data_IF_350818253590
#
_entry.id   IF_350818253590
#
_cell.length_a   1.000
_cell.length_b   1.000
_cell.length_c   1.000
_cell.angle_alpha   90.00
_cell.angle_beta   90.00
_cell.angle_gamma   90.00
#
_symmetry.space_group_name_H-M   'P 1'
#
loop_
_entity.id
_entity.type
_entity.pdbx_description
1 polymer ?
#
# COMPACT_ATOMS: atom_id res chain seq x y z
N UNK A 1 -16.01 -12.18 24.43
CA UNK A 1 -15.90 -12.99 23.19
C UNK A 1 -14.52 -12.93 22.57
N UNK A 2 -14.04 -13.65 22.57
CA UNK A 2 -12.69 -13.36 22.19
C UNK A 2 -12.56 -12.71 20.55
N UNK A 3 -11.38 -11.80 20.58
CA UNK A 3 -11.81 -11.55 18.97
C UNK A 3 -10.74 -12.20 18.27
N UNK A 4 -11.33 -12.32 17.02
CA UNK A 4 -10.18 -12.94 15.72
C UNK A 4 -8.98 -12.22 16.27
N UNK A 5 -7.57 -12.89 16.26
CA UNK A 5 -6.09 -12.57 15.85
C UNK A 5 -5.94 -12.58 14.84
N UNK A 6 -5.57 -11.48 13.61
CA UNK A 6 -5.26 -11.56 12.19
C UNK A 6 -3.94 -10.99 12.39
N UNK A 7 -2.66 -11.43 11.78
CA UNK A 7 -1.55 -10.70 11.36
C UNK A 7 -1.08 -9.42 10.18
N UNK A 8 -1.17 -8.51 10.83
CA UNK A 8 -0.87 -7.59 9.40
C UNK A 8 0.78 -7.45 8.95
N UNK A 9 0.50 -8.27 8.08
CA UNK A 9 2.24 -8.36 7.23
C UNK A 9 2.48 -7.37 6.59
N UNK A 10 3.22 -6.30 7.18
CA UNK A 10 3.79 -5.39 7.00
C UNK A 10 4.96 -4.52 7.52
N UNK A 11 6.07 -4.00 6.73
CA UNK A 11 7.43 -3.40 7.61
C UNK A 11 7.01 -1.88 7.84
N UNK A 12 6.06 -2.07 6.65
CA UNK A 12 5.75 -0.18 6.17
C UNK A 12 4.99 0.72 7.41
N UNK A 13 5.89 1.80 8.67
CA UNK A 13 5.44 2.05 9.50
C UNK A 13 3.60 2.58 8.87
N UNK A 14 3.89 3.54 8.08
CA UNK A 14 3.05 4.23 7.08
C UNK A 14 1.72 3.48 7.06
N UNK A 15 1.80 2.32 6.46
CA UNK A 15 0.86 1.35 6.11
C UNK A 15 0.27 0.82 7.56
N UNK A 16 1.08 0.38 8.09
CA UNK A 16 0.15 -0.31 9.04
C UNK A 16 -0.69 1.19 9.96
N UNK A 17 -0.67 2.37 10.18
CA UNK A 17 -1.46 3.03 10.69
C UNK A 17 -2.30 3.49 9.91
N UNK A 18 -2.30 3.06 8.56
CA UNK A 18 -3.60 3.67 8.17
C UNK A 18 -4.45 2.24 8.21
N UNK A 19 -3.92 0.80 8.14
CA UNK A 19 -4.89 -0.59 7.89
C UNK A 19 -4.85 -0.39 9.42
N UNK A 20 -4.61 -0.35 10.34
CA UNK A 20 -5.25 0.00 11.86
C UNK A 20 -6.61 1.48 11.98
N UNK A 21 -6.08 1.91 11.42
CA UNK A 21 -7.13 3.10 11.54
C UNK A 21 -8.66 2.43 10.68
N UNK A 22 -8.44 2.09 9.45
CA UNK A 22 -9.78 1.35 8.66
C UNK A 22 -10.45 0.36 9.40
N UNK A 23 -9.37 -0.56 10.32
CA UNK A 23 -10.20 -2.09 10.74
C UNK A 23 -10.13 -1.59 12.11
N UNK A 24 -10.22 -0.34 12.76
CA UNK A 24 -9.97 -0.24 14.28
C UNK A 24 -11.55 -0.73 14.45
N UNK A 25 -12.43 -0.34 13.76
CA UNK A 25 -14.18 -0.67 13.49
C UNK A 25 -14.34 -2.04 13.39
N UNK A 26 -13.68 -3.18 13.15
CA UNK A 26 -13.84 -4.52 13.19
C UNK A 26 -13.43 -5.04 14.32
N UNK A 27 -14.53 -6.38 14.52
CA UNK A 27 -14.37 -7.00 16.12
C UNK A 27 -13.28 -8.32 15.91
N UNK A 28 -11.65 -7.63 15.19
CA UNK A 28 -10.85 -8.24 15.09
C UNK A 28 -9.58 -8.05 15.91
N UNK A 29 -8.67 -8.20 16.49
CA UNK A 29 -7.27 -8.22 17.42
C UNK A 29 -6.58 -7.84 16.09
N UNK A 30 -6.18 -6.95 15.52
CA UNK A 30 -4.82 -6.85 14.23
C UNK A 30 -3.64 -6.72 15.17
N UNK A 31 -2.88 -8.07 15.12
CA UNK A 31 -1.32 -7.64 15.17
C UNK A 31 -0.46 -7.29 14.59
N UNK A 32 0.67 -6.49 14.47
CA UNK A 32 1.79 -6.72 13.68
C UNK A 32 2.94 -7.61 13.48
N UNK A 33 3.16 -7.72 12.16
CA UNK A 33 4.13 -9.02 11.95
C UNK A 33 5.47 -9.04 12.89
N UNK A 34 6.34 -7.57 13.50
CA UNK A 34 7.08 -7.25 14.16
C UNK A 34 6.65 -7.39 15.48
N UNK A 35 5.37 -7.41 16.08
CA UNK A 35 4.70 -8.04 17.43
C UNK A 35 4.99 -8.90 17.45
N UNK A 36 5.36 -10.43 16.28
CA UNK A 36 4.83 -11.11 16.57
C UNK A 36 6.93 -11.46 16.24
N UNK A 37 7.67 -11.07 15.86
CA UNK A 37 9.04 -11.62 15.51
C UNK A 37 9.27 -11.75 14.40
N UNK A 38 8.02 -12.20 13.41
CA UNK A 38 8.30 -12.12 12.12
C UNK A 38 8.91 -11.26 10.88
N UNK A 39 10.08 -12.09 10.49
CA UNK A 39 11.09 -11.46 9.42
C UNK A 39 10.20 -10.88 8.11
N UNK A 40 10.62 -9.76 7.48
CA UNK A 40 10.27 -9.65 6.01
C UNK A 40 10.45 -10.47 4.81
N UNK A 41 9.73 -11.03 4.37
CA UNK A 41 10.23 -12.16 3.00
C UNK A 41 10.27 -11.66 2.09
N UNK A 42 11.37 -11.79 0.86
CA UNK A 42 11.69 -11.23 -0.01
C UNK A 42 10.32 -10.91 -1.19
N UNK A 43 9.93 -10.52 -1.68
CA UNK A 43 9.34 -9.93 -2.59
C UNK A 43 9.61 -10.76 -4.19
N UNK A 44 9.37 -11.37 -4.56
CA UNK A 44 9.83 -11.91 -5.84
C UNK A 44 8.75 -11.88 -6.45
N UNK A 45 7.78 -11.52 -6.67
CA UNK A 45 6.26 -11.55 -7.69
C UNK A 45 6.72 -10.52 -8.68
N UNK A 46 6.04 -10.85 -9.99
CA UNK A 46 5.98 -10.04 -11.04
C UNK A 46 5.25 -8.79 -10.87
N UNK A 47 3.80 -8.77 -9.67
CA UNK A 47 3.00 -8.37 -9.65
C UNK A 47 2.69 -7.99 -8.38
N UNK A 48 1.65 -6.62 -7.75
CA UNK A 48 1.42 -6.34 -6.71
C UNK A 48 0.72 -7.71 -6.12
N UNK A 49 -0.06 -8.55 -6.78
CA UNK A 49 -1.17 -9.47 -6.49
C UNK A 49 -0.33 -11.12 -6.09
N UNK A 50 1.10 -11.10 -6.06
CA UNK A 50 2.20 -11.89 -6.38
C UNK A 50 2.97 -11.91 -4.67
N UNK A 51 3.28 -10.73 -4.91
CA UNK A 51 4.02 -9.64 -3.48
C UNK A 51 3.03 -10.15 -2.21
N UNK A 52 1.77 -9.47 -2.48
CA UNK A 52 0.65 -9.39 -1.62
C UNK A 52 0.69 -10.51 -0.74
N UNK A 53 0.11 -11.98 -1.71
CA UNK A 53 -0.15 -13.67 -1.31
C UNK A 53 1.57 -13.76 -0.75
N UNK A 54 2.59 -13.70 -1.07
CA UNK A 54 3.65 -14.00 -0.61
C UNK A 54 3.75 -13.97 1.05
N UNK A 55 3.69 -12.13 0.88
CA UNK A 55 3.96 -11.75 2.21
C UNK A 55 2.45 -11.87 3.60
N UNK A 56 1.69 -12.53 2.76
CA UNK A 56 0.23 -13.20 3.60
C UNK A 56 0.74 -14.38 3.78
N UNK A 57 1.12 -15.47 2.80
CA UNK A 57 1.68 -16.53 3.29
C UNK A 57 2.51 -16.30 4.10
N UNK A 58 3.68 -16.03 4.03
CA UNK A 58 4.86 -15.99 5.15
C UNK A 58 3.95 -15.47 6.11
N UNK A 59 3.65 -14.76 6.57
CA UNK A 59 2.93 -14.46 8.03
C UNK A 59 2.13 -15.31 8.23
N UNK A 60 1.49 -16.24 7.89
CA UNK A 60 0.51 -17.48 7.85
C UNK A 60 1.14 -18.66 8.67
N UNK A 61 2.23 -18.58 7.59
CA UNK A 61 2.76 -20.00 7.99
C UNK A 61 3.83 -19.68 9.18
N UNK A 62 4.50 -18.32 9.40
CA UNK A 62 5.03 -18.59 10.72
C UNK A 62 4.56 -18.41 12.30
N UNK A 63 3.13 -17.83 11.93
CA UNK A 63 2.20 -17.64 12.95
C UNK A 63 1.41 -18.28 13.33
N UNK A 64 1.05 -19.32 12.42
CA UNK A 64 0.01 -20.36 12.43
C UNK A 64 -1.74 -19.28 12.40
N UNK A 65 -1.76 -18.07 12.31
CA UNK A 65 -2.61 -16.99 12.73
C UNK A 65 -3.12 -16.64 11.02
N UNK A 66 -4.38 -15.88 10.78
CA UNK A 66 -5.25 -15.49 9.88
C UNK A 66 -3.91 -14.24 9.35
N UNK A 67 -3.97 -13.76 8.25
CA UNK A 67 -3.44 -12.47 7.72
C UNK A 67 -3.76 -11.56 6.93
N UNK A 68 -3.23 -10.14 6.67
CA UNK A 68 -3.57 -9.40 5.78
C UNK A 68 -2.47 -8.84 5.56
N UNK A 69 -1.71 -9.02 4.06
CA UNK A 69 -0.93 -7.68 3.33
C UNK A 69 -1.18 -7.33 2.52
N UNK A 70 -0.62 -6.35 1.90
CA UNK A 70 -0.91 -5.08 1.20
C UNK A 70 0.30 -5.02 0.29
N UNK A 71 0.21 -5.08 -0.89
CA UNK A 71 1.50 -4.74 -2.00
C UNK A 71 0.69 -3.51 -2.90
N UNK A 72 1.45 -2.49 -2.61
CA UNK A 72 1.15 -0.90 -3.66
C UNK A 72 2.06 -0.18 -3.69
N UNK A 73 1.94 0.45 -5.12
CA UNK A 73 2.73 1.28 -5.33
C UNK A 73 2.39 2.44 -6.28
N UNK A 74 3.07 3.09 -6.88
CA UNK A 74 2.43 4.06 -8.10
C UNK A 74 3.04 3.70 -9.41
N UNK A 75 2.09 3.75 -10.42
CA UNK A 75 2.52 3.54 -12.01
C UNK A 75 2.25 5.34 -12.83
N UNK A 76 3.18 5.53 -13.24
CA UNK A 76 3.36 6.62 -14.51
C UNK A 76 2.86 6.33 -15.51
N UNK A 77 2.19 6.57 -16.54
CA UNK A 77 1.85 6.25 -18.21
C UNK A 77 3.81 6.79 -18.91
N UNK A 78 3.89 7.70 -18.44
CA UNK A 78 5.05 8.22 -19.31
C UNK A 78 6.03 7.12 -18.95
N UNK A 79 6.13 6.47 -18.04
CA UNK A 79 7.43 6.11 -17.50
C UNK A 79 6.79 4.27 -17.78
N UNK A 80 6.04 3.79 -18.87
CA UNK A 80 5.77 2.64 -18.70
C UNK A 80 5.19 1.82 -17.47
N UNK A 81 4.44 2.47 -16.76
CA UNK A 81 3.93 1.82 -15.42
C UNK A 81 5.67 2.03 -14.37
N UNK A 82 6.55 2.15 -14.29
CA UNK A 82 7.35 2.17 -13.32
C UNK A 82 7.07 3.22 -12.63
N UNK A 83 7.45 3.33 -11.19
CA UNK A 83 8.23 2.79 -10.95
C UNK A 83 7.50 1.32 -10.63
N UNK A 84 6.27 0.96 -10.33
CA UNK A 84 5.36 -0.10 -9.86
C UNK A 84 5.57 -0.76 -8.61
N UNK A 85 5.92 -2.11 -8.81
CA UNK A 85 6.38 -3.11 -7.76
C UNK A 85 7.40 -2.63 -7.09
N UNK A 86 8.53 -1.84 -7.60
CA UNK A 86 9.28 -1.01 -6.85
C UNK A 86 9.95 0.19 -6.20
N UNK A 87 8.14 0.74 -6.54
CA UNK A 87 7.52 1.91 -5.44
C UNK A 87 8.93 2.37 -4.69
N UNK A 88 9.01 1.08 -3.27
CA UNK A 88 9.68 1.87 -2.26
C UNK A 88 11.38 1.08 -2.21
N UNK A 89 11.32 1.21 -3.81
CA UNK A 89 12.84 0.98 -3.73
C UNK A 89 13.73 1.47 -4.95
N UNK A 90 12.77 2.51 -5.31
CA UNK A 90 13.17 3.13 -6.96
C UNK A 90 14.13 3.89 -6.79
N UNK A 91 14.76 4.53 -6.20
CA UNK A 91 16.35 4.83 -5.85
C UNK A 91 17.10 3.71 -5.53
N UNK A 92 16.55 2.86 -5.18
CA UNK A 92 17.75 1.53 -4.64
C UNK A 92 18.44 2.22 -3.24
N UNK A 93 17.67 3.49 -2.77
CA UNK A 93 17.82 3.38 -1.19
C UNK A 93 17.27 2.99 -0.36
N UNK A 94 17.59 2.24 0.74
CA UNK A 94 16.78 1.86 1.74
C UNK A 94 17.15 2.93 3.12
N UNK A 95 16.01 3.44 4.03
CA UNK A 95 15.98 3.32 4.98
C UNK A 95 15.19 5.14 5.06
N UNK A 96 15.66 6.07 6.34
CA UNK A 96 14.66 7.04 6.61
C UNK A 96 14.96 7.91 5.16
N UNK A 97 15.56 8.34 4.61
CA UNK A 97 16.13 8.66 3.21
C UNK A 97 15.01 8.53 1.96
N UNK A 98 14.63 6.99 1.85
CA UNK A 98 14.41 6.36 0.63
C UNK A 98 13.04 6.93 0.03
N UNK A 99 12.37 7.73 0.60
CA UNK A 99 11.07 8.14 -0.17
C UNK A 99 11.73 9.63 -0.24
N UNK A 100 12.25 10.51 0.43
CA UNK A 100 13.24 11.78 -0.70
C UNK A 100 14.02 11.35 -1.53
N UNK A 101 14.46 10.21 -2.08
CA UNK A 101 15.13 9.69 -2.86
C UNK A 101 14.93 8.82 -4.23
N UNK A 102 13.45 8.20 -3.80
CA UNK A 102 12.65 8.07 -4.80
C UNK A 102 11.84 9.40 -5.27
N UNK A 103 11.55 10.20 -4.63
CA UNK A 103 10.57 11.44 -5.31
C UNK A 103 11.35 12.33 -6.52
N UNK A 104 12.98 12.01 -5.43
CA UNK A 104 14.12 12.91 -6.95
C UNK A 104 14.36 12.16 -8.10
N UNK A 105 14.56 10.69 -7.62
CA UNK A 105 14.48 10.20 -8.96
C UNK A 105 13.20 10.12 -9.91
N UNK A 106 12.09 9.94 -9.08
CA UNK A 106 10.50 10.13 -10.15
C UNK A 106 10.94 11.66 -10.86
N UNK A 107 11.30 12.97 -10.25
CA UNK A 107 10.95 13.82 -10.71
C UNK A 107 12.27 14.35 -11.97
N UNK A 108 13.43 13.55 -11.61
CA UNK A 108 14.66 13.36 -13.15
C UNK A 108 14.12 12.73 -14.45
N UNK A 109 13.29 11.46 -13.86
CA UNK A 109 12.97 10.77 -15.40
C UNK A 109 11.66 11.30 -15.78
N UNK A 110 11.12 12.26 -15.02
CA UNK A 110 10.03 12.71 -15.71
C UNK A 110 10.55 14.39 -16.04
N UNK A 111 11.43 14.69 -16.12
CA UNK A 111 12.01 15.98 -16.59
C UNK A 111 11.48 16.65 -17.68
N UNK A 112 11.63 15.88 -18.83
CA UNK A 112 11.08 16.08 -20.02
C UNK A 112 10.17 15.69 -20.46
N UNK A 113 9.28 15.05 -19.80
CA UNK A 113 7.73 15.14 -19.68
C UNK A 113 6.96 15.89 -19.93
N UNK A 114 6.22 16.53 -20.78
CA UNK A 114 5.11 17.43 -20.36
C UNK A 114 4.17 17.58 -19.49
N UNK A 115 3.51 18.43 -18.80
CA UNK A 115 2.18 18.18 -18.01
C UNK A 115 0.72 17.33 -18.20
N UNK A 116 0.60 17.10 -19.32
CA UNK A 116 -0.34 16.98 -19.61
C UNK A 116 -0.29 15.21 -19.81
N UNK A 117 1.10 14.88 -19.94
CA UNK A 117 1.26 13.46 -20.14
C UNK A 117 2.11 12.28 -18.73
N UNK A 118 2.13 13.19 -17.32
CA UNK A 118 2.06 13.12 -16.35
C UNK A 118 1.20 12.14 -15.27
N UNK A 119 0.35 11.47 -16.39
CA UNK A 119 -0.84 10.75 -15.43
C UNK A 119 -0.06 9.66 -15.04
N UNK A 120 -0.85 9.42 -14.17
CA UNK A 120 0.15 8.19 -13.01
C UNK A 120 -1.59 8.03 -11.90
N UNK A 121 -1.17 6.54 -11.69
CA UNK A 121 -2.02 6.18 -10.45
C UNK A 121 -1.96 5.18 -9.27
N UNK A 122 -2.09 5.52 -7.79
CA UNK A 122 -1.68 4.47 -7.21
C UNK A 122 -2.30 3.15 -6.73
N UNK A 123 -1.72 1.91 -6.97
CA UNK A 123 -2.56 0.84 -6.92
C UNK A 123 -1.74 0.08 -5.84
N UNK A 124 -3.29 -0.74 -5.03
CA UNK A 124 -2.97 -1.54 -3.80
C UNK A 124 -3.83 -2.58 -4.30
N UNK A 125 -2.78 -4.15 -3.79
CA UNK A 125 -3.47 -5.14 -3.76
C UNK A 125 -3.35 -4.91 -1.98
N UNK A 126 -4.75 -6.22 -1.55
CA UNK A 126 -4.92 -6.91 -0.31
C UNK A 126 -5.12 -8.31 -0.50
N UNK A 127 -4.12 -8.56 -0.03
CA UNK A 127 -4.65 -10.40 0.21
C UNK A 127 -4.76 -10.52 1.77
N UNK A 128 -5.76 -11.49 2.25
CA UNK A 128 -6.41 -11.91 3.64
C UNK A 128 -6.14 -12.91 3.24
N UNK A 129 -5.78 -13.84 3.71
CA UNK A 129 -5.80 -15.54 4.09
C UNK A 129 -5.82 -16.20 5.54
N UNK A 130 -6.98 -17.45 5.45
CA UNK A 130 -7.10 -17.97 6.73
C UNK A 130 -5.80 -19.01 7.23
N UNK A 131 -5.08 -19.27 6.29
CA UNK A 131 -3.76 -19.71 6.62
C UNK A 131 -3.06 -20.03 5.28
N UNK A 132 -2.03 -20.45 5.48
CA UNK A 132 -0.77 -20.52 4.81
C UNK A 132 -1.21 -21.35 3.48
N UNK A 133 -1.89 -22.37 3.07
CA UNK A 133 -2.34 -23.39 2.05
C UNK A 133 -3.96 -23.07 1.58
N UNK A 134 -4.57 -21.31 2.30
CA UNK A 134 -5.58 -20.86 1.99
C UNK A 134 -5.74 -21.26 0.45
N UNK A 135 -6.64 -22.44 0.17
CA UNK A 135 -7.12 -22.44 -1.76
C UNK A 135 -8.01 -21.22 -2.55
N UNK A 136 -8.39 -20.26 -1.41
CA UNK A 136 -9.02 -19.37 -1.89
C UNK A 136 -9.04 -17.94 -0.44
N UNK A 137 -8.18 -17.40 -1.09
CA UNK A 137 -7.46 -16.16 -0.44
C UNK A 137 -8.78 -15.00 -0.98
N UNK A 138 -9.04 -14.41 -0.13
CA UNK A 138 -9.45 -12.89 -0.57
C UNK A 138 -8.79 -11.96 -1.02
N UNK A 139 -8.58 -11.31 -2.36
CA UNK A 139 -7.95 -10.63 -2.99
C UNK A 139 -8.54 -9.26 -3.46
N UNK A 140 -8.68 -8.43 -3.17
CA UNK A 140 -9.11 -6.80 -3.03
C UNK A 140 -8.09 -5.86 -3.79
N UNK A 141 -8.71 -5.10 -5.11
CA UNK A 141 -7.71 -3.80 -5.54
C UNK A 141 -8.64 -2.43 -5.41
N UNK A 142 -7.72 -2.01 -5.06
CA UNK A 142 -7.85 -0.46 -5.56
C UNK A 142 -7.15 0.64 -6.38
N UNK A 143 -7.53 1.47 -7.04
CA UNK A 143 -6.65 2.11 -8.03
C UNK A 143 -7.13 4.05 -7.53
N UNK A 144 -6.36 4.77 -7.43
CA UNK A 144 -5.96 6.01 -6.97
C UNK A 144 -5.72 6.79 -8.36
N UNK A 145 -6.57 7.50 -9.33
CA UNK A 145 -6.05 8.31 -10.60
C UNK A 145 -5.49 9.33 -10.04
N UNK A 146 -4.61 10.13 -10.79
CA UNK A 146 -4.24 11.24 -10.42
C UNK A 146 -2.50 11.70 -11.39
N UNK A 147 -2.04 12.66 -10.97
CA UNK A 147 -0.76 12.91 -11.93
C UNK A 147 0.25 13.39 -10.88
N UNK A 148 1.83 13.36 -11.73
CA UNK A 148 3.00 13.85 -10.94
C UNK A 148 3.03 15.32 -11.31
N UNK A 149 2.53 16.02 -10.02
CA UNK A 149 3.58 17.39 -10.36
C UNK A 149 5.12 17.42 -10.40
N UNK A 150 5.40 18.74 -10.82
CA UNK A 150 7.02 19.31 -11.28
C UNK A 150 8.06 19.28 -9.74
N UNK A 151 6.92 19.39 -8.44
CA UNK A 151 7.69 19.88 -7.30
C UNK A 151 7.13 19.24 -6.41
N UNK A 152 7.43 19.31 -5.10
CA UNK A 152 7.06 18.72 -3.73
C UNK A 152 5.78 19.49 -3.57
N UNK A 153 4.50 19.20 -2.90
CA UNK A 153 3.93 19.95 -2.02
C UNK A 153 3.05 19.20 -0.28
N UNK A 154 2.80 19.71 0.65
CA UNK A 154 2.48 19.12 1.62
C UNK A 154 3.55 18.43 2.31
N UNK A 155 3.36 17.59 3.84
CA UNK A 155 4.35 17.01 4.37
C UNK A 155 3.35 16.04 4.80
N UNK A 156 1.87 15.44 4.58
CA UNK A 156 1.57 14.44 5.47
C UNK A 156 1.75 13.18 4.24
N UNK A 157 1.14 11.81 5.19
CA UNK A 157 1.69 10.91 4.16
C UNK A 157 3.08 10.85 3.95
N UNK A 158 3.28 9.67 3.03
CA UNK A 158 4.56 9.35 2.81
C UNK A 158 5.24 8.43 1.97
N UNK A 159 6.39 8.51 0.89
CA UNK A 159 6.39 8.21 -0.28
C UNK A 159 6.22 8.96 -1.00
N UNK A 160 5.45 8.62 -2.11
CA UNK A 160 5.32 9.88 -3.58
C UNK A 160 4.27 10.51 -2.84
N UNK A 161 3.18 10.90 -1.88
CA UNK A 161 2.07 11.39 -1.68
C UNK A 161 2.53 12.96 -1.89
N UNK A 162 3.35 13.92 -1.65
CA UNK A 162 3.79 15.04 -2.31
C UNK A 162 3.91 15.31 -3.46
N UNK A 163 3.93 14.55 -3.87
CA UNK A 163 4.24 14.46 -6.11
C UNK A 163 2.72 13.92 -6.44
N UNK A 164 2.10 13.26 -5.73
CA UNK A 164 1.13 13.09 -5.80
C UNK A 164 -0.45 14.03 -6.16
N UNK A 165 -1.00 14.50 -7.32
CA UNK A 165 -1.85 15.66 -7.32
C UNK A 165 -3.14 14.62 -8.02
N UNK A 166 -4.11 15.30 -6.64
CA UNK A 166 -5.58 14.71 -6.70
C UNK A 166 -6.61 15.49 -7.50
N UNK A 167 -6.86 15.31 -8.99
CA UNK A 167 -7.64 16.46 -9.93
C UNK A 167 -8.38 16.73 -8.90
N UNK A 168 -9.68 15.55 -8.70
CA UNK A 168 -11.10 15.89 -7.48
C UNK A 168 -10.70 17.11 -6.64
N UNK A 169 -9.68 17.16 -5.66
CA UNK A 169 -9.67 17.80 -4.68
C UNK A 169 -8.49 19.28 -4.93
N UNK A 170 -7.68 19.49 -6.05
CA UNK A 170 -6.96 20.49 -6.76
C UNK A 170 -5.75 20.53 -5.30
N UNK A 171 -5.65 19.57 -5.15
CA UNK A 171 -4.05 19.59 -4.35
C UNK A 171 -3.22 18.25 -4.62
N UNK A 172 -2.13 17.96 -3.66
CA UNK A 172 -1.74 16.91 -3.61
C UNK A 172 -2.28 15.89 -2.58
N UNK A 173 -1.92 14.53 -2.82
CA UNK A 173 -2.35 13.78 -1.32
C UNK A 173 -1.69 13.59 -0.03
N UNK A 174 -0.54 14.68 0.28
CA UNK A 174 -0.17 15.25 0.87
C UNK A 174 -0.19 16.33 2.13
N UNK A 175 -1.69 16.90 0.74
CA UNK A 175 -2.33 18.25 1.70
C UNK A 175 -3.51 17.87 2.04
N UNK A 176 -3.66 16.29 1.94
CA UNK A 176 -4.84 15.99 2.21
C UNK A 176 -5.10 15.44 3.81
N UNK A 177 -6.41 15.60 4.78
CA UNK A 177 -6.32 15.42 5.87
C UNK A 177 -6.56 13.70 5.69
N UNK A 178 -5.64 13.05 6.72
CA UNK A 178 -5.55 11.19 6.95
C UNK A 178 -6.97 10.91 6.58
N UNK A 179 -8.36 11.13 7.10
CA UNK A 179 -9.53 11.16 6.74
C UNK A 179 -9.95 10.79 5.33
N UNK A 180 -9.70 12.23 4.77
CA UNK A 180 -10.36 12.51 3.24
C UNK A 180 -9.19 11.35 2.45
N UNK A 181 -7.96 11.44 2.91
CA UNK A 181 -7.31 10.16 1.78
C UNK A 181 -7.09 9.08 2.55
N UNK A 182 -7.95 8.64 3.54
CA UNK A 182 -8.59 7.46 3.65
C UNK A 182 -9.23 6.84 3.00
N UNK A 183 -10.59 7.87 2.76
CA UNK A 183 -11.55 7.96 1.86
C UNK A 183 -11.29 7.63 0.65
N UNK A 184 -10.10 8.31 -0.24
CA UNK A 184 -10.40 8.58 -1.43
C UNK A 184 -9.04 7.09 -2.49
N UNK A 185 -8.42 6.89 -1.34
CA UNK A 185 -6.90 6.52 -1.79
C UNK A 185 -7.05 5.20 -2.42
N UNK A 186 -6.20 4.64 -3.06
CA UNK A 186 -6.18 2.89 -3.21
C UNK A 186 -6.22 1.76 -2.55
N UNK A 187 -5.14 2.20 -1.01
CA UNK A 187 -5.54 1.54 -0.11
C UNK A 187 -6.83 1.73 0.82
N UNK A 188 -7.62 2.68 0.58
CA UNK A 188 -9.14 2.98 1.07
C UNK A 188 -9.77 2.08 0.55
N UNK A 189 -9.77 2.14 -0.80
CA UNK A 189 -10.29 1.37 -1.74
C UNK A 189 -10.69 -0.14 -1.32
N UNK A 190 -9.37 -0.80 -1.40
CA UNK A 190 -9.04 -2.41 -1.38
C UNK A 190 -9.21 -2.63 -0.19
N UNK A 191 -9.31 -1.73 0.82
CA UNK A 191 -9.76 -2.05 2.41
C UNK A 191 -11.32 -2.44 2.19
N UNK A 192 -12.23 -1.57 1.63
CA UNK A 192 -13.22 -1.12 2.18
C UNK A 192 -14.06 -2.31 0.97
N UNK A 193 -14.01 -2.83 0.34
CA UNK A 193 -13.43 -4.12 -0.54
C UNK A 193 -13.78 -5.18 0.19
N UNK A 194 -12.38 -5.74 0.87
CA UNK A 194 -12.15 -6.67 1.62
C UNK A 194 -12.92 -6.74 2.70
N UNK A 195 -13.76 -5.31 3.30
CA UNK A 195 -14.71 -5.25 4.65
C UNK A 195 -16.08 -5.66 4.32
N UNK A 196 -16.53 -5.49 3.16
CA UNK A 196 -17.41 -6.06 2.53
C UNK A 196 -17.84 -7.42 2.21
N UNK A 197 -16.67 -8.00 1.98
CA UNK A 197 -16.87 -9.58 1.35
C UNK A 197 -16.21 -10.68 2.76
N UNK A 198 -15.13 -9.54 3.68
CA UNK A 198 -15.07 -10.76 4.45
C UNK A 198 -15.79 -11.14 5.69
N UNK A 199 -15.82 -12.18 6.01
CA UNK A 199 -16.79 -12.49 7.15
C UNK A 199 -15.98 -13.50 8.19
N UNK A 200 -15.21 -12.99 9.15
CA UNK A 200 -14.60 -13.38 10.20
C UNK A 200 -15.13 -14.43 10.44
N UNK A 201 -14.66 -16.19 10.06
CA UNK A 201 -14.74 -16.89 10.57
C UNK A 201 -14.46 -17.40 12.16
N UNK A 202 -15.53 -18.06 12.96
CA UNK A 202 -15.68 -18.51 14.40
C UNK A 202 -14.13 -19.41 14.43
#
# INVERSE_FOLDING_TARGET
MNRQKVVLASGNPGKLIELRSMLSRKKVALISQSELEVTEVEETGLNFVENALIKARHACMETGLPSIADDSGLEVDALAGEPGIYSARYASVCGPTADAENNVKLLQELEQVPEQDRTARFQCVIAYLIHYKDPMPLICQGTWEGRILFSERGSNGFGYDPLFYVPTHGCTSAQLDAEVKNSLSHRGQALRKLLECWKPRP
#
